data_IF_826699951080
#
_entry.id   IF_826699951080
#
_cell.length_a   1.000
_cell.length_b   1.000
_cell.length_c   1.000
_cell.angle_alpha   90.00
_cell.angle_beta   90.00
_cell.angle_gamma   90.00
#
_symmetry.space_group_name_H-M   'P 1'
#
loop_
_entity.id
_entity.type
_entity.pdbx_description
1 polymer ?
#
# COMPACT_ATOMS: atom_id res chain seq x y z
N UNK A 1 33.25 -12.74 -54.87
CA UNK A 1 32.86 -13.22 -53.33
C UNK A 1 32.23 -11.88 -52.52
N UNK A 2 30.62 -11.82 -52.61
CA UNK A 2 30.15 -11.10 -51.62
C UNK A 2 30.06 -10.81 -50.74
N UNK A 3 30.47 -10.53 -49.52
CA UNK A 3 30.37 -9.73 -47.92
C UNK A 3 29.14 -9.73 -47.52
N UNK A 4 28.49 -10.92 -47.12
CA UNK A 4 27.29 -10.71 -46.28
C UNK A 4 27.61 -10.30 -44.68
N UNK A 5 27.26 -8.83 -44.66
CA UNK A 5 27.16 -8.29 -43.44
C UNK A 5 25.88 -8.41 -42.92
N UNK A 6 25.91 -9.58 -41.59
CA UNK A 6 25.67 -9.56 -41.19
C UNK A 6 24.84 -8.34 -40.03
N UNK A 7 23.92 -7.46 -40.08
CA UNK A 7 22.99 -6.59 -39.29
C UNK A 7 22.41 -7.16 -38.07
N UNK A 8 23.27 -6.78 -37.01
CA UNK A 8 22.54 -7.18 -35.73
C UNK A 8 21.59 -6.48 -35.69
N UNK A 9 20.11 -7.15 -35.66
CA UNK A 9 18.77 -6.34 -35.18
C UNK A 9 19.31 -6.85 -34.05
N UNK A 10 19.78 -6.40 -32.61
CA UNK A 10 19.00 -6.42 -31.14
C UNK A 10 17.74 -5.60 -31.11
N UNK A 11 16.71 -5.96 -31.26
CA UNK A 11 15.15 -5.52 -30.99
C UNK A 11 15.33 -5.58 -29.38
N UNK A 12 15.33 -4.41 -29.03
CA UNK A 12 15.51 -4.09 -27.45
C UNK A 12 13.72 -4.37 -27.39
N UNK A 13 13.37 -5.04 -26.89
CA UNK A 13 12.01 -5.79 -26.14
C UNK A 13 12.22 -4.55 -25.05
N UNK A 14 11.61 -3.67 -25.05
CA UNK A 14 11.11 -2.28 -23.46
C UNK A 14 10.30 -2.85 -23.16
N UNK A 15 10.36 -3.89 -22.27
CA UNK A 15 9.23 -4.39 -21.29
C UNK A 15 8.50 -3.12 -20.60
N UNK A 16 7.60 -2.25 -20.88
CA UNK A 16 6.56 -1.15 -20.73
C UNK A 16 6.50 -1.75 -18.93
N UNK A 17 7.49 -1.10 -18.26
CA UNK A 17 6.91 -0.99 -16.57
C UNK A 17 5.96 -0.47 -16.14
N UNK A 18 4.65 -0.96 -15.95
CA UNK A 18 3.40 -0.47 -16.00
C UNK A 18 3.28 -0.64 -14.49
N UNK A 19 3.13 0.41 -13.69
CA UNK A 19 3.19 1.21 -12.24
C UNK A 19 1.65 1.91 -12.11
N UNK A 20 1.01 1.02 -11.78
CA UNK A 20 -0.19 1.54 -11.66
C UNK A 20 -0.90 2.13 -9.98
N UNK A 21 -1.09 2.91 -9.94
CA UNK A 21 -1.85 4.10 -8.76
C UNK A 21 -2.51 3.12 -7.47
N UNK A 22 -1.73 2.39 -6.19
CA UNK A 22 -2.24 1.76 -5.39
C UNK A 22 -2.38 2.92 -4.43
N UNK A 23 -4.09 2.90 -3.80
CA UNK A 23 -4.80 3.74 -2.43
C UNK A 23 -4.82 2.89 -1.95
N UNK A 24 -4.17 3.13 0.13
CA UNK A 24 -4.85 2.19 0.98
C UNK A 24 -5.92 3.22 2.16
N UNK A 25 -6.63 2.70 2.15
CA UNK A 25 -7.08 3.44 3.35
C UNK A 25 -7.29 3.39 4.27
N UNK A 26 -6.22 3.97 5.46
CA UNK A 26 -6.14 3.87 6.85
C UNK A 26 -7.16 4.05 8.06
N UNK A 27 -8.22 2.80 8.77
CA UNK A 27 -8.85 3.25 9.85
C UNK A 27 -7.71 3.35 11.14
N UNK A 28 -7.94 4.10 12.11
CA UNK A 28 -7.67 3.92 13.53
C UNK A 28 -8.51 3.50 14.62
N UNK A 29 -8.49 2.74 15.70
CA UNK A 29 -9.54 3.20 16.86
C UNK A 29 -8.39 3.29 17.98
N UNK A 30 -8.84 3.96 18.66
CA UNK A 30 -7.33 4.55 19.73
C UNK A 30 -7.74 3.51 21.01
N UNK A 31 -7.04 3.82 21.92
CA UNK A 31 -7.43 3.03 23.51
C UNK A 31 -7.85 4.44 24.06
N UNK A 32 -9.18 4.31 25.22
CA UNK A 32 -9.80 5.19 25.33
C UNK A 32 -9.20 6.12 26.44
N UNK A 33 -9.46 7.07 26.19
CA UNK A 33 -8.16 8.43 26.70
C UNK A 33 -6.94 8.58 25.46
N UNK A 34 -6.89 7.85 24.31
CA UNK A 34 -5.61 7.83 23.66
C UNK A 34 -5.97 8.33 22.47
N UNK A 35 -7.03 9.01 22.15
CA UNK A 35 -7.68 9.68 21.14
C UNK A 35 -6.76 10.75 20.58
N UNK A 36 -6.36 11.90 20.96
CA UNK A 36 -5.59 12.84 20.55
C UNK A 36 -4.03 12.14 20.63
N UNK A 37 -3.85 11.18 21.12
CA UNK A 37 -2.19 10.79 21.23
C UNK A 37 -1.83 9.99 19.19
N UNK A 38 -3.30 9.08 19.60
CA UNK A 38 -3.18 7.77 18.37
C UNK A 38 -3.23 8.97 17.14
N UNK A 39 -4.20 9.81 17.08
CA UNK A 39 -4.44 10.65 15.94
C UNK A 39 -3.56 11.93 15.74
N UNK A 40 -3.25 12.44 16.90
CA UNK A 40 -1.46 13.52 16.80
C UNK A 40 -0.71 13.49 15.39
N UNK A 41 -0.65 12.01 14.75
CA UNK A 41 0.63 11.87 14.07
C UNK A 41 0.31 11.72 12.59
N UNK A 42 -1.65 12.09 12.54
CA UNK A 42 -2.43 12.34 11.26
C UNK A 42 -3.17 13.70 11.59
N UNK A 43 -2.75 14.78 11.87
CA UNK A 43 -3.17 15.72 12.01
C UNK A 43 -5.02 15.53 12.65
N UNK A 44 -4.87 14.89 13.23
CA UNK A 44 -6.09 14.71 13.65
C UNK A 44 -7.04 13.56 12.88
N UNK A 45 -6.79 13.42 11.60
CA UNK A 45 -7.84 12.63 10.74
C UNK A 45 -7.76 11.41 10.90
N UNK A 46 -8.73 11.09 10.99
CA UNK A 46 -8.70 9.75 11.13
C UNK A 46 -10.55 9.23 9.96
N UNK A 47 -10.70 8.32 8.95
CA UNK A 47 -9.32 7.78 8.20
C UNK A 47 -8.55 8.39 7.77
N UNK A 48 -7.53 7.84 7.34
CA UNK A 48 -6.43 8.60 6.68
C UNK A 48 -6.48 7.77 4.79
N UNK A 49 -5.53 8.57 3.88
CA UNK A 49 -5.32 7.84 2.60
C UNK A 49 -3.91 8.03 2.29
N UNK A 50 -3.19 6.91 2.01
CA UNK A 50 -2.23 6.99 1.78
C UNK A 50 -1.87 6.18 0.06
N UNK A 51 -1.12 7.09 -0.91
CA UNK A 51 -0.96 6.68 -2.32
C UNK A 51 0.44 6.03 -2.59
N UNK A 52 0.95 5.05 -3.40
CA UNK A 52 2.18 4.62 -3.56
C UNK A 52 1.78 4.39 -5.42
N UNK A 53 2.55 3.93 -6.36
CA UNK A 53 2.39 3.62 -7.79
C UNK A 53 3.54 2.47 -7.39
N UNK A 54 2.95 1.10 -8.13
CA UNK A 54 3.01 -0.65 -7.58
C UNK A 54 3.07 -0.85 -8.89
N UNK A 55 3.32 -2.38 -9.10
CA UNK A 55 3.79 -2.89 -10.49
C UNK A 55 2.26 -3.73 -10.76
N UNK A 56 1.85 -4.25 -9.29
CA UNK A 56 0.81 -5.21 -9.66
C UNK A 56 -0.33 -5.01 -8.08
N UNK A 57 -1.95 -5.03 -8.44
CA UNK A 57 -2.46 -5.75 -7.75
C UNK A 57 -2.02 -6.15 -5.98
N UNK A 58 -1.21 -7.34 -6.89
CA UNK A 58 -0.77 -8.29 -5.62
C UNK A 58 0.40 -7.32 -4.72
N UNK A 59 1.16 -6.44 -5.40
CA UNK A 59 2.23 -6.03 -4.84
C UNK A 59 1.04 -4.82 -4.28
N UNK A 60 0.23 -4.17 -4.29
CA UNK A 60 -0.67 -3.28 -3.42
C UNK A 60 -1.46 -3.94 -2.42
N UNK A 61 -1.69 -5.14 -2.21
CA UNK A 61 -2.35 -6.07 -1.61
C UNK A 61 -1.05 -5.93 -0.13
N UNK A 62 0.31 -6.62 -0.71
CA UNK A 62 0.82 -6.87 0.14
C UNK A 62 1.63 -5.61 1.06
N UNK A 63 1.32 -4.62 0.15
CA UNK A 63 1.53 -2.90 1.35
C UNK A 63 0.59 -2.88 1.86
N UNK A 64 -0.48 -3.06 1.60
CA UNK A 64 -2.18 -2.97 2.10
C UNK A 64 -2.01 -3.55 3.58
N UNK A 65 -1.66 -5.45 3.57
CA UNK A 65 -1.36 -6.03 4.81
C UNK A 65 -0.20 -5.27 5.62
N UNK A 66 0.74 -5.18 5.05
CA UNK A 66 1.77 -4.45 5.98
C UNK A 66 1.01 -3.80 6.55
N UNK A 67 0.72 -2.62 5.88
CA UNK A 67 0.41 -0.83 6.66
C UNK A 67 -0.53 -1.52 7.88
N UNK A 68 -1.30 -2.57 7.50
CA UNK A 68 -2.35 -3.05 8.78
C UNK A 68 -1.99 -3.46 9.96
N UNK A 69 -0.29 -3.38 10.48
CA UNK A 69 0.20 -3.73 11.14
C UNK A 69 0.11 -3.23 12.21
N UNK A 70 -0.05 -2.98 13.58
CA UNK A 70 0.29 -2.34 14.69
C UNK A 70 1.47 -2.28 15.10
N UNK A 71 2.14 -1.57 14.94
CA UNK A 71 3.52 -1.58 15.20
C UNK A 71 4.09 -1.37 16.55
N UNK A 72 3.64 0.32 17.29
CA UNK A 72 3.56 0.34 18.56
C UNK A 72 2.21 0.43 19.20
N UNK A 73 2.57 -0.61 20.04
CA UNK A 73 1.14 -1.04 21.10
C UNK A 73 0.97 0.13 22.15
N UNK A 74 -0.26 0.30 22.48
CA UNK A 74 -0.57 0.97 23.68
C UNK A 74 -1.78 2.04 23.62
N UNK A 75 -1.96 2.66 21.79
CA UNK A 75 -2.16 3.75 21.94
C UNK A 75 -3.44 3.45 20.64
N UNK A 76 -3.53 2.24 19.81
CA UNK A 76 -4.63 1.64 18.92
C UNK A 76 -4.91 0.52 19.49
N UNK A 77 -6.16 0.63 19.44
CA UNK A 77 -7.30 -1.21 19.69
C UNK A 77 -6.94 -1.74 18.18
N UNK A 78 -7.28 -1.18 17.75
CA UNK A 78 -7.53 -1.47 16.06
C UNK A 78 -7.03 -0.62 15.09
N UNK A 79 -6.60 -1.89 13.74
CA UNK A 79 -6.05 -0.88 12.40
C UNK A 79 -6.35 -1.36 11.48
N UNK A 80 -7.66 -1.00 10.55
CA UNK A 80 -8.10 -1.37 9.57
C UNK A 80 -7.24 -1.01 8.41
N UNK A 81 -7.03 -1.80 7.53
CA UNK A 81 -6.82 -1.22 5.95
C UNK A 81 -7.42 -2.05 4.59
N UNK A 82 -7.97 -0.84 4.35
CA UNK A 82 -8.57 -1.49 2.11
C UNK A 82 -7.67 -0.79 1.76
N UNK A 83 -8.23 -0.97 0.27
CA UNK A 83 -6.97 -1.00 -1.00
C UNK A 83 -7.78 -0.96 -2.32
N UNK A 84 -7.37 0.02 -3.06
CA UNK A 84 -7.78 -0.15 -4.57
C UNK A 84 -6.42 0.43 -5.24
N UNK A 85 -5.92 -1.10 -6.52
CA UNK A 85 -5.72 -0.49 -7.55
C UNK A 85 -5.91 -0.22 -8.77
N UNK A 86 -5.30 0.84 -9.08
CA UNK A 86 -6.00 1.65 -11.07
C UNK A 86 -7.42 1.79 -10.46
N UNK A 87 -8.01 2.15 -9.00
CA UNK A 87 -9.21 2.19 -8.79
C UNK A 87 -10.28 1.48 -8.95
N UNK A 88 -9.72 -0.08 -9.04
CA UNK A 88 -10.34 -1.04 -8.42
C UNK A 88 -10.36 -1.56 -7.23
N UNK A 89 -11.39 -2.18 -7.05
CA UNK A 89 -11.03 -2.33 -4.80
C UNK A 89 -10.13 -3.51 -4.86
N UNK A 90 -9.06 -3.82 -3.97
CA UNK A 90 -8.74 -5.16 -3.80
C UNK A 90 -9.67 -6.33 -3.71
N UNK A 91 -10.83 -5.83 -2.71
CA UNK A 91 -11.66 -6.80 -2.05
C UNK A 91 -11.60 -7.53 -1.06
N UNK A 92 -10.54 -6.82 -0.42
CA UNK A 92 -9.77 -7.53 1.23
C UNK A 92 -9.70 -6.33 1.68
N UNK A 93 -10.27 -6.70 3.40
CA UNK A 93 -9.58 -5.44 4.56
C UNK A 93 -9.03 -6.29 5.35
N UNK A 94 -7.82 -5.58 5.39
CA UNK A 94 -6.53 -5.92 6.50
C UNK A 94 -7.10 -5.42 7.61
N UNK A 95 -6.70 -6.45 8.65
CA UNK A 95 -6.83 -5.61 10.31
C UNK A 95 -6.18 -6.11 11.19
N UNK A 96 -5.61 -5.38 12.01
CA UNK A 96 -5.02 -6.03 13.22
C UNK A 96 -5.43 -5.29 14.35
N UNK A 97 -5.16 -5.99 15.91
CA UNK A 97 -5.84 -5.89 17.16
C UNK A 97 -4.81 -5.50 18.13
N UNK A 98 -4.87 -4.85 18.48
CA UNK A 98 -3.83 -5.01 20.48
C UNK A 98 -4.49 -4.69 21.21
N UNK A 99 -4.11 -4.69 22.63
CA UNK A 99 -4.90 -4.38 24.15
C UNK A 99 -4.03 -2.86 23.70
N UNK A 100 -4.84 -2.57 24.72
CA UNK A 100 -4.25 -1.38 25.57
C UNK A 100 -3.79 -1.64 26.90
N UNK A 101 -2.92 -1.25 26.96
CA UNK A 101 -1.97 -1.22 28.19
C UNK A 101 -1.99 0.24 28.91
#
# INVERSE_FOLDING_TARGET
MKKTTLVAALLLMSSVSYAGDCVITIERKACAGKETEAFKPYNGKNPTEETKKLDSAEACTKWAEKSSKIVRKGTLTEKKVTGKFDGADLGKTFADKAECK
#
